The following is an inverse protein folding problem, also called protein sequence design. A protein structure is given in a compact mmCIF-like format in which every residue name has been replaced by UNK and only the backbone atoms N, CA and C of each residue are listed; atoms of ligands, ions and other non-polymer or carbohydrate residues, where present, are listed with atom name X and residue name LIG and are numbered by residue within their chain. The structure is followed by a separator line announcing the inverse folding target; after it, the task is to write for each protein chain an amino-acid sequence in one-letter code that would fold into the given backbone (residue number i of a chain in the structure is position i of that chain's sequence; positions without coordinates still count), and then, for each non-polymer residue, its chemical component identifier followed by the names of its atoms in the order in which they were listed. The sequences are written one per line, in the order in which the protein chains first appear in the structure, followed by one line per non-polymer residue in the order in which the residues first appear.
data_IF_425807035020
#
_entry.id   IF_425807035020
#
_cell.length_a   1.000
_cell.length_b   1.000
_cell.length_c   1.000
_cell.angle_alpha   90.00
_cell.angle_beta   90.00
_cell.angle_gamma   90.00
#
_symmetry.space_group_name_H-M   'P 1'
#
loop_
_entity.id
_entity.type
_entity.pdbx_description
1 polymer ?
#
# COMPACT_ATOMS: atom_id res chain seq x y z
N UNK A 1 -19.39 -32.40 -23.57
CA UNK A 1 -20.07 -31.29 -23.47
C UNK A 1 -19.12 -30.74 -21.90
N UNK A 2 -17.81 -29.96 -22.30
CA UNK A 2 -17.00 -29.87 -21.06
C UNK A 2 -17.56 -28.52 -20.53
N UNK A 3 -17.77 -28.71 -19.23
CA UNK A 3 -18.44 -27.75 -18.56
C UNK A 3 -17.10 -26.76 -18.01
N UNK A 4 -17.00 -25.37 -18.93
CA UNK A 4 -16.02 -24.78 -18.08
C UNK A 4 -16.95 -24.44 -16.84
N UNK A 5 -16.07 -24.85 -15.91
CA UNK A 5 -15.79 -25.09 -14.72
C UNK A 5 -14.89 -23.53 -14.13
N UNK A 6 -16.08 -22.77 -14.44
CA UNK A 6 -15.15 -21.52 -13.90
C UNK A 6 -14.42 -21.45 -12.38
N UNK A 7 -13.24 -20.95 -12.35
CA UNK A 7 -12.58 -20.35 -11.16
C UNK A 7 -13.71 -19.83 -10.18
N UNK A 8 -14.63 -20.42 -9.30
CA UNK A 8 -14.92 -19.82 -8.24
C UNK A 8 -14.06 -19.01 -7.37
N UNK A 9 -14.39 -17.38 -6.97
CA UNK A 9 -13.61 -16.55 -6.06
C UNK A 9 -14.43 -17.42 -4.77
N UNK A 10 -13.13 -17.74 -3.81
CA UNK A 10 -13.77 -18.14 -2.64
C UNK A 10 -13.62 -16.50 -1.53
N UNK A 11 -14.91 -16.15 -2.08
CA UNK A 11 -14.94 -14.70 -1.00
C UNK A 11 -14.82 -14.51 0.31
N UNK A 12 -14.62 -15.62 1.07
CA UNK A 12 -14.22 -16.18 2.68
C UNK A 12 -12.67 -15.71 2.61
N UNK A 13 -12.07 -16.65 1.51
CA UNK A 13 -10.37 -16.21 1.45
C UNK A 13 -9.87 -14.89 1.05
N UNK A 14 -10.85 -14.48 0.45
CA UNK A 14 -10.42 -13.14 -0.24
C UNK A 14 -10.56 -11.93 0.99
N UNK A 15 -11.88 -12.13 1.44
CA UNK A 15 -12.10 -11.18 2.59
C UNK A 15 -11.37 -11.48 3.53
N UNK A 16 -10.85 -12.28 4.25
CA UNK A 16 -9.59 -12.71 5.05
C UNK A 16 -8.15 -11.57 4.78
N UNK A 17 -7.93 -12.16 3.34
CA UNK A 17 -6.79 -11.66 2.96
C UNK A 17 -6.58 -10.11 2.69
N UNK A 18 -8.08 -9.66 2.75
CA UNK A 18 -7.70 -7.82 2.27
C UNK A 18 -8.13 -7.35 4.13
N UNK A 19 -8.63 -7.73 4.56
CA UNK A 19 -8.62 -7.29 6.55
C UNK A 19 -7.53 -7.94 6.72
N UNK A 20 -6.52 -9.00 6.52
CA UNK A 20 -5.12 -8.62 6.98
C UNK A 20 -3.83 -7.68 5.94
N UNK A 21 -4.70 -7.52 4.81
CA UNK A 21 -3.77 -6.43 4.10
C UNK A 21 -4.75 -4.68 4.64
N UNK A 22 -5.21 -4.69 5.08
CA UNK A 22 -5.98 -3.21 5.84
C UNK A 22 -5.24 -3.32 6.82
N UNK A 23 -5.18 -4.39 8.18
CA UNK A 23 -4.54 -4.22 9.21
C UNK A 23 -3.00 -3.84 9.06
N UNK A 24 -2.38 -4.79 8.48
CA UNK A 24 -0.82 -4.52 7.94
C UNK A 24 -0.45 -3.59 7.20
N UNK A 25 -1.35 -2.65 6.32
CA UNK A 25 -0.51 -1.52 5.72
C UNK A 25 -1.61 -0.17 6.75
N UNK A 26 -1.80 0.03 7.76
CA UNK A 26 -2.38 0.97 8.27
C UNK A 26 -1.41 0.69 9.54
N UNK A 27 -1.03 0.12 9.77
CA UNK A 27 -0.10 -0.43 11.26
C UNK A 27 1.29 0.28 10.38
N UNK A 28 1.65 -0.34 9.30
CA UNK A 28 3.04 0.30 8.45
C UNK A 28 2.65 1.68 8.44
N UNK A 29 1.61 2.13 7.75
CA UNK A 29 1.59 3.54 7.76
C UNK A 29 1.59 4.17 8.85
N UNK A 30 1.28 3.99 10.01
CA UNK A 30 1.75 4.86 11.68
C UNK A 30 3.20 4.81 11.99
N UNK A 31 3.88 3.33 12.13
CA UNK A 31 5.02 3.43 11.74
C UNK A 31 5.69 4.04 10.76
N UNK A 32 5.72 3.77 10.06
CA UNK A 32 6.42 4.66 8.95
C UNK A 32 5.98 6.29 9.47
N UNK A 33 5.23 6.88 9.83
CA UNK A 33 5.06 8.06 9.88
C UNK A 33 5.59 8.96 10.99
N UNK A 34 5.63 7.70 12.25
CA UNK A 34 6.55 7.88 13.65
C UNK A 34 7.99 8.10 13.51
N UNK A 35 8.30 7.34 12.71
CA UNK A 35 9.91 6.95 12.36
C UNK A 35 10.28 7.79 11.19
N UNK A 36 9.56 8.88 10.59
CA UNK A 36 10.27 9.73 9.68
C UNK A 36 9.71 11.19 10.72
N UNK A 37 8.31 11.32 11.64
CA UNK A 37 8.66 12.53 12.42
C UNK A 37 10.04 12.19 13.01
N UNK A 38 10.39 11.62 13.77
CA UNK A 38 11.55 10.90 14.62
C UNK A 38 12.91 11.90 13.81
N UNK A 39 13.05 11.35 12.47
CA UNK A 39 14.54 11.04 12.02
C UNK A 39 14.35 12.98 12.10
N UNK A 40 13.28 13.71 11.23
CA UNK A 40 12.99 15.44 11.53
C UNK A 40 13.24 15.87 13.02
N UNK A 41 12.74 15.28 14.02
CA UNK A 41 13.11 15.82 15.89
C UNK A 41 14.48 15.69 15.64
N UNK A 42 15.07 14.69 15.56
CA UNK A 42 16.70 14.57 15.70
C UNK A 42 17.39 15.76 14.49
N UNK A 43 17.09 16.15 13.54
CA UNK A 43 17.67 16.63 12.68
C UNK A 43 17.31 17.93 12.72
N UNK A 44 16.52 18.31 13.64
CA UNK A 44 15.98 19.80 13.99
C UNK A 44 17.12 20.48 15.42
N UNK A 45 17.59 18.74 16.51
CA UNK A 45 18.24 19.21 17.51
C UNK A 45 19.65 19.79 17.34
N UNK A 46 19.69 19.48 15.86
CA UNK A 46 20.94 20.06 15.02
C UNK A 46 22.21 19.78 15.68
N UNK A 47 22.63 18.18 16.30
CA UNK A 47 23.76 17.92 16.99
C UNK A 47 25.03 17.84 16.79
N UNK A 48 25.36 18.25 15.74
CA UNK A 48 26.89 18.67 14.48
C UNK A 48 27.30 20.43 15.49
N UNK A 49 26.29 20.80 15.33
CA UNK A 49 26.94 22.28 16.33
C UNK A 49 26.61 22.79 15.12
N UNK A 50 26.98 24.26 15.64
CA UNK A 50 26.99 25.49 13.93
C UNK A 50 28.52 26.02 14.19
N UNK A 51 29.40 24.94 14.80
CA UNK A 51 31.02 25.20 14.01
C UNK A 51 31.16 24.75 12.68
N UNK A 52 32.80 25.32 12.19
CA UNK A 52 32.87 24.33 10.57
C UNK A 52 32.86 23.13 10.66
N UNK A 53 33.03 21.92 11.35
CA UNK A 53 33.17 21.07 11.54
C UNK A 53 31.49 20.33 11.25
N UNK A 54 30.43 21.32 11.78
CA UNK A 54 29.25 21.08 12.12
C UNK A 54 28.38 21.38 10.59
N UNK A 55 28.84 22.26 10.19
CA UNK A 55 28.92 22.45 8.82
C UNK A 55 29.42 21.68 7.91
N UNK A 56 30.49 21.07 8.17
CA UNK A 56 31.16 20.42 6.94
C UNK A 56 30.60 19.04 7.18
N UNK A 57 29.92 18.71 8.02
CA UNK A 57 29.38 17.37 8.51
C UNK A 57 27.55 17.41 7.83
N UNK A 58 26.95 18.33 7.91
CA UNK A 58 25.66 18.79 7.53
C UNK A 58 25.46 18.35 6.06
N UNK A 59 26.69 19.36 5.50
CA UNK A 59 26.70 19.04 3.85
C UNK A 59 26.90 17.87 3.57
N UNK A 60 27.94 17.19 4.26
CA UNK A 60 27.86 15.74 3.45
C UNK A 60 27.12 14.71 4.28
N UNK A 61 26.04 14.91 5.01
CA UNK A 61 25.02 13.70 5.53
C UNK A 61 23.59 14.27 4.96
N UNK A 62 23.62 15.56 4.59
CA UNK A 62 22.23 16.30 3.53
C UNK A 62 22.52 16.29 1.76
N UNK A 63 23.85 15.42 1.66
CA UNK A 63 24.62 15.77 0.08
C UNK A 63 23.34 14.55 -0.51
N UNK A 64 23.07 14.95 -1.55
CA UNK A 64 21.82 13.80 -2.20
C UNK A 64 21.06 13.80 -2.24
N UNK A 65 20.35 14.48 -1.02
CA UNK A 65 18.56 14.65 -0.68
C UNK A 65 18.97 14.17 0.65
N UNK A 66 20.24 13.93 0.92
CA UNK A 66 20.11 13.44 2.77
C UNK A 66 18.43 12.44 3.44
N UNK A 67 18.78 12.28 4.27
CA UNK A 67 17.65 11.72 5.10
C UNK A 67 16.41 12.58 4.22
N UNK A 68 16.05 13.53 4.18
CA UNK A 68 14.51 13.65 3.39
C UNK A 68 14.43 12.55 2.00
N UNK A 69 15.85 12.69 1.28
CA UNK A 69 15.16 11.62 0.02
C UNK A 69 14.94 10.13 0.69
N UNK A 70 15.16 9.56 1.31
CA UNK A 70 14.97 8.78 1.99
C UNK A 70 13.94 8.50 3.03
N UNK A 71 13.30 9.79 3.55
CA UNK A 71 11.79 9.75 3.98
C UNK A 71 10.69 10.09 2.88
N UNK A 72 11.18 10.36 2.27
CA UNK A 72 10.14 10.73 1.20
C UNK A 72 10.15 9.65 0.51
N UNK A 73 11.16 9.12 -0.10
CA UNK A 73 10.38 7.64 -1.18
C UNK A 73 10.37 6.37 -0.41
N UNK A 74 10.25 6.56 0.84
CA UNK A 74 9.55 5.63 2.22
C UNK A 74 8.46 5.67 2.35
N UNK A 75 7.80 6.81 2.21
CA UNK A 75 6.31 7.54 2.15
C UNK A 75 5.57 7.42 0.82
N UNK A 76 6.44 7.30 -0.08
CA UNK A 76 5.93 7.24 -1.50
C UNK A 76 5.56 5.58 -1.24
N UNK A 77 6.23 4.53 -0.84
CA UNK A 77 6.44 3.32 -1.21
C UNK A 77 5.40 2.54 -0.20
N UNK A 78 5.25 3.57 0.84
CA UNK A 78 4.07 3.01 1.95
C UNK A 78 2.68 3.32 1.32
N UNK A 79 2.52 4.68 0.79
CA UNK A 79 1.46 4.61 0.49
C UNK A 79 1.09 4.11 -0.65
N UNK A 80 1.89 3.66 -1.68
CA UNK A 80 1.69 2.64 -2.46
C UNK A 80 1.06 1.41 -2.39
N UNK A 81 1.60 0.85 -0.72
CA UNK A 81 1.38 -0.59 -0.39
C UNK A 81 -0.18 -0.19 0.16
N UNK A 82 -0.45 1.06 1.10
CA UNK A 82 -1.43 1.34 1.29
C UNK A 82 -3.05 1.43 0.56
N UNK A 83 -2.39 2.03 -1.24
CA UNK A 83 -3.66 2.11 -2.27
C UNK A 83 -3.53 0.88 -2.56
N UNK A 84 -2.73 -0.65 -3.22
CA UNK A 84 -3.15 -1.58 -3.54
C UNK A 84 -4.38 -2.10 -2.63
N UNK A 85 -4.93 -1.87 -1.47
CA UNK A 85 -5.90 -2.83 -0.77
C UNK A 85 -7.27 -2.16 -1.75
N UNK A 86 -7.77 -0.92 -1.57
CA UNK A 86 -8.61 -0.68 -2.54
C UNK A 86 -8.65 -1.00 -3.91
N UNK A 87 -7.86 -1.02 -5.04
CA UNK A 87 -7.55 -1.55 -5.74
C UNK A 87 -7.68 -2.99 -5.81
N UNK A 88 -7.53 -3.89 -5.41
CA UNK A 88 -7.50 -5.13 -4.77
C UNK A 88 -9.05 -5.52 -5.00
N UNK A 89 -9.55 -5.03 -3.91
CA UNK A 89 -11.44 -4.90 -3.46
C UNK A 89 -12.49 -5.07 -4.50
N UNK A 90 -11.82 -3.93 -5.77
CA UNK A 90 -12.57 -3.11 -6.51
C UNK A 90 -12.46 -4.33 -7.85
N UNK A 91 -11.18 -4.86 -7.73
CA UNK A 91 -11.05 -5.77 -9.11
C UNK A 91 -11.70 -7.11 -9.00
N UNK A 92 -11.96 -7.34 -7.41
CA UNK A 92 -12.41 -8.64 -7.14
C UNK A 92 -14.22 -8.01 -6.96
N UNK A 93 -14.73 -7.03 -6.55
CA UNK A 93 -16.25 -6.84 -7.16
C UNK A 93 -16.61 -6.92 -8.32
N UNK A 94 -15.78 -6.05 -9.23
CA UNK A 94 -15.97 -6.10 -10.68
C UNK A 94 -16.13 -7.66 -11.22
N UNK A 95 -15.28 -8.65 -10.73
CA UNK A 95 -15.18 -9.84 -11.77
C UNK A 95 -16.32 -10.67 -10.70
N UNK A 96 -16.68 -10.74 -9.05
CA UNK A 96 -17.84 -11.28 -8.60
C UNK A 96 -19.09 -10.52 -9.93
N UNK A 97 -19.41 -9.41 -9.53
CA UNK A 97 -20.76 -8.87 -10.48
C UNK A 97 -20.66 -9.52 -12.10
N UNK A 98 -19.83 -9.24 -12.69
CA UNK A 98 -19.60 -9.84 -13.94
C UNK A 98 -19.85 -11.60 -14.01
N UNK A 99 -19.42 -11.99 -13.33
CA UNK A 99 -19.76 -13.70 -12.89
C UNK A 99 -21.24 -13.60 -13.08
N UNK A 100 -21.76 -13.14 -11.89
CA UNK A 100 -23.26 -12.92 -11.66
C UNK A 100 -23.96 -12.43 -12.84
N UNK A 101 -23.78 -11.30 -13.46
CA UNK A 101 -24.52 -11.50 -14.50
C UNK A 101 -24.49 -12.36 -15.83
N UNK A 102 -23.29 -13.14 -16.19
CA UNK A 102 -23.10 -13.95 -16.98
C UNK A 102 -23.93 -15.33 -16.68
N UNK A 103 -24.11 -15.69 -15.48
CA UNK A 103 -24.57 -16.98 -14.72
C UNK A 103 -26.16 -16.65 -15.21
N UNK A 104 -26.90 -15.26 -14.60
CA UNK A 104 -27.75 -14.61 -15.28
C UNK A 104 -28.57 -14.46 -16.22
N UNK A 105 -27.71 -14.24 -17.40
CA UNK A 105 -28.01 -14.38 -18.54
C UNK A 105 -27.80 -16.05 -19.62
N UNK A 106 -26.47 -16.76 -18.76
CA UNK A 106 -27.27 -18.02 -19.10
C UNK A 106 -28.38 -18.89 -18.88
N UNK A 107 -28.99 -18.83 -17.44
CA UNK A 107 -30.19 -18.86 -17.09
C UNK A 107 -31.27 -18.58 -18.13
N UNK A 108 -30.79 -17.50 -18.29
CA UNK A 108 -32.13 -16.96 -18.77
C UNK A 108 -32.41 -17.36 -20.27
N UNK A 109 -31.71 -17.62 -20.89
CA UNK A 109 -31.20 -18.35 -22.30
C UNK A 109 -31.57 -19.73 -22.16
N UNK A 110 -31.44 -20.20 -21.27
CA UNK A 110 -31.44 -21.80 -21.28
C UNK A 110 -33.25 -22.57 -20.90
N UNK A 111 -33.91 -21.05 -20.37
CA UNK A 111 -35.06 -21.28 -19.61
C UNK A 111 -35.90 -20.77 -21.00
N UNK A 112 -35.89 -20.90 -22.53
CA UNK A 112 -36.89 -20.60 -23.71
C UNK A 112 -36.39 -21.67 -24.17
#
# INVERSE_FOLDING_TARGET
MTELQGVQIDNTTVGRGLSAWDTMSSELQSMWSKAVDRVRALNEEAPWGDGTEGASFWSAYAANGGPEMLCAEGTRLVNEIVNVGPTLRTSVQNITSTDHSLTQTINNNMSV
#
